data_IF_933177047510
#
_entry.id   IF_933177047510
#
_cell.length_a   1.000
_cell.length_b   1.000
_cell.length_c   1.000
_cell.angle_alpha   90.00
_cell.angle_beta   90.00
_cell.angle_gamma   90.00
#
_symmetry.space_group_name_H-M   'P 1'
#
loop_
_entity.id
_entity.type
_entity.pdbx_description
1 polymer ?
#
# COMPACT_ATOMS: atom_id res chain seq x y z
N UNK A 1 25.13 -32.47 21.88
CA UNK A 1 24.18 -32.27 20.73
C UNK A 1 23.99 -31.12 20.91
N UNK A 2 24.67 -29.85 20.82
CA UNK A 2 24.50 -28.43 21.10
C UNK A 2 25.31 -27.93 19.90
N UNK A 3 26.24 -28.39 19.50
CA UNK A 3 27.17 -27.59 18.54
C UNK A 3 26.69 -27.25 17.10
N UNK A 4 25.81 -27.97 16.53
CA UNK A 4 25.36 -28.17 15.05
C UNK A 4 24.52 -27.40 15.14
N UNK A 5 23.52 -26.74 15.70
CA UNK A 5 22.62 -25.80 15.27
C UNK A 5 23.05 -24.02 15.56
N UNK A 6 24.24 -24.18 16.25
CA UNK A 6 24.76 -22.95 16.49
C UNK A 6 25.39 -21.93 15.50
N UNK A 7 26.38 -23.03 14.93
CA UNK A 7 27.19 -22.64 13.12
C UNK A 7 26.03 -22.08 11.89
N UNK A 8 25.07 -22.59 11.93
CA UNK A 8 24.05 -22.66 10.71
C UNK A 8 23.45 -21.09 10.83
N UNK A 9 23.05 -20.64 12.33
CA UNK A 9 22.75 -19.56 12.52
C UNK A 9 23.56 -18.18 12.35
N UNK A 10 24.76 -18.41 13.35
CA UNK A 10 25.94 -17.67 12.98
C UNK A 10 26.10 -17.21 11.50
N UNK A 11 26.68 -18.24 10.51
CA UNK A 11 26.59 -17.88 9.42
C UNK A 11 25.58 -17.41 8.17
N UNK A 12 24.54 -17.58 9.24
CA UNK A 12 22.76 -16.86 8.63
C UNK A 12 23.01 -15.71 8.86
N UNK A 13 23.12 -14.86 9.96
CA UNK A 13 23.36 -13.49 10.58
C UNK A 13 24.46 -13.10 9.86
N UNK A 14 25.93 -13.69 9.66
CA UNK A 14 26.40 -12.73 9.34
C UNK A 14 26.44 -12.80 8.03
N UNK A 15 25.86 -13.88 6.74
CA UNK A 15 25.77 -13.47 5.81
C UNK A 15 24.48 -12.38 5.66
N UNK A 16 22.97 -12.33 6.65
CA UNK A 16 22.87 -11.45 6.39
C UNK A 16 23.42 -10.04 6.72
N UNK A 17 23.91 -9.57 7.37
CA UNK A 17 24.77 -8.71 7.95
C UNK A 17 25.54 -7.50 6.60
N UNK A 18 26.45 -8.67 5.89
CA UNK A 18 26.87 -8.19 4.91
C UNK A 18 26.39 -7.92 4.01
N UNK A 19 25.03 -8.39 3.51
CA UNK A 19 24.20 -8.64 2.69
C UNK A 19 23.10 -7.20 2.91
N UNK A 20 22.84 -6.76 3.98
CA UNK A 20 22.22 -5.49 4.84
C UNK A 20 23.63 -4.68 4.45
N UNK A 21 24.71 -4.47 4.85
CA UNK A 21 26.21 -3.36 4.51
C UNK A 21 26.21 -3.56 3.46
N UNK A 22 26.06 -4.44 1.92
CA UNK A 22 26.41 -4.08 0.70
C UNK A 22 25.12 -3.57 0.05
N UNK A 23 23.81 -3.64 1.01
CA UNK A 23 22.49 -2.78 0.21
C UNK A 23 22.52 -0.94 1.03
N UNK A 24 23.27 -0.95 1.94
CA UNK A 24 23.36 0.20 2.73
C UNK A 24 24.37 0.84 2.52
N UNK A 25 25.42 0.38 1.63
CA UNK A 25 26.40 1.15 0.52
C UNK A 25 25.67 2.16 -0.12
N UNK A 26 24.61 1.98 -0.76
CA UNK A 26 23.72 2.10 -1.20
C UNK A 26 22.94 3.22 -0.68
N UNK A 27 23.56 4.82 0.10
CA UNK A 27 22.50 5.71 0.89
C UNK A 27 21.58 5.89 0.53
N UNK A 28 20.34 5.48 -0.38
CA UNK A 28 19.38 6.20 -0.50
C UNK A 28 17.80 4.18 -0.73
N UNK A 29 18.25 3.13 0.68
CA UNK A 29 17.67 2.25 0.89
C UNK A 29 17.00 2.26 2.21
N UNK A 30 15.89 2.01 1.93
CA UNK A 30 15.22 1.43 3.31
C UNK A 30 15.33 0.07 3.40
N UNK A 31 15.78 -1.02 4.04
CA UNK A 31 15.90 -1.70 4.11
C UNK A 31 14.85 -2.71 5.38
N UNK A 32 14.17 -3.60 4.91
CA UNK A 32 12.95 -4.08 5.68
C UNK A 32 13.53 -5.84 5.82
N UNK A 33 12.55 -6.57 6.74
CA UNK A 33 12.66 -8.10 6.23
C UNK A 33 11.28 -8.48 6.68
N UNK A 34 11.13 -10.16 6.69
CA UNK A 34 9.76 -10.96 7.33
C UNK A 34 10.10 -10.66 8.97
N UNK A 35 8.48 -10.77 9.09
CA UNK A 35 8.52 -10.66 10.45
C UNK A 35 7.39 -12.14 10.87
N UNK A 36 7.68 -12.53 12.30
CA UNK A 36 6.55 -13.47 12.94
C UNK A 36 5.77 -12.39 14.25
N UNK A 37 4.74 -13.22 13.89
CA UNK A 37 3.70 -12.17 15.24
C UNK A 37 3.59 -13.21 16.40
N UNK A 38 3.47 -12.40 17.34
CA UNK A 38 3.00 -12.92 19.09
C UNK A 38 1.70 -12.12 19.60
N UNK A 39 1.00 -12.91 19.92
CA UNK A 39 0.46 -14.41 19.52
C UNK A 39 0.76 -14.88 18.03
N UNK A 40 1.09 -15.90 17.62
CA UNK A 40 1.16 -16.39 16.39
C UNK A 40 -0.16 -16.03 15.39
N UNK A 41 -1.20 -16.18 15.71
CA UNK A 41 -2.29 -16.11 15.02
C UNK A 41 -2.60 -14.34 14.61
N UNK A 42 -2.11 -13.89 15.21
CA UNK A 42 -2.74 -11.92 14.86
C UNK A 42 -2.51 -11.57 13.51
N UNK A 43 -3.02 -11.47 13.01
CA UNK A 43 -3.09 -10.36 11.78
C UNK A 43 -2.62 -11.84 10.65
N UNK A 44 -2.86 -12.90 10.57
CA UNK A 44 -2.29 -13.87 9.95
C UNK A 44 -2.00 -13.57 8.55
N UNK A 45 -3.65 -13.03 7.34
CA UNK A 45 -3.51 -12.65 6.33
C UNK A 45 -2.86 -11.51 6.09
N UNK A 46 -2.46 -10.56 6.73
CA UNK A 46 -1.88 -9.31 6.80
C UNK A 46 0.42 -10.05 6.85
N UNK A 47 0.14 -10.61 7.45
CA UNK A 47 1.97 -10.85 7.94
C UNK A 47 1.95 -12.13 6.88
N UNK A 48 1.08 -12.60 6.43
CA UNK A 48 1.29 -13.80 4.78
C UNK A 48 1.74 -13.17 3.56
N UNK A 49 0.93 -11.70 3.64
CA UNK A 49 1.20 -10.95 2.29
C UNK A 49 2.01 -10.46 2.09
N UNK A 50 2.59 -9.82 3.63
CA UNK A 50 3.99 -8.56 3.88
C UNK A 50 5.08 -10.02 3.38
N UNK A 51 5.08 -10.86 4.13
CA UNK A 51 5.93 -11.80 4.00
C UNK A 51 6.39 -12.40 2.96
N UNK A 52 5.38 -12.78 1.50
CA UNK A 52 5.05 -12.97 0.39
C UNK A 52 5.35 -11.79 -0.61
N UNK A 53 5.68 -10.67 -0.26
CA UNK A 53 6.31 -9.66 -1.15
C UNK A 53 7.57 -9.85 -1.67
N UNK A 54 7.53 -10.06 -2.83
CA UNK A 54 8.70 -9.83 -3.80
C UNK A 54 9.35 -8.58 -3.90
N UNK A 55 10.71 -8.60 -4.49
CA UNK A 55 11.42 -7.22 -4.52
C UNK A 55 10.71 -6.22 -5.60
N UNK A 56 10.20 -6.65 -6.84
CA UNK A 56 9.64 -6.45 -7.81
C UNK A 56 7.81 -6.13 -7.42
N UNK A 57 7.73 -6.21 -6.17
CA UNK A 57 6.45 -5.94 -5.82
C UNK A 57 6.06 -5.24 -4.57
N UNK A 58 7.27 -4.38 -4.10
CA UNK A 58 7.66 -3.69 -3.15
C UNK A 58 7.12 -1.91 -3.74
N UNK A 59 7.32 -2.01 -5.33
CA UNK A 59 6.66 -0.64 -5.55
C UNK A 59 5.26 -0.86 -5.92
N UNK A 60 4.78 -1.72 -6.20
CA UNK A 60 3.57 -2.01 -7.12
C UNK A 60 2.46 -1.97 -5.82
N UNK A 61 2.80 -3.13 -4.89
CA UNK A 61 2.03 -3.20 -4.20
C UNK A 61 1.97 -2.34 -3.02
N UNK A 62 2.52 -0.75 -3.08
CA UNK A 62 2.12 0.40 -2.30
C UNK A 62 0.35 0.60 -2.62
N UNK A 63 -0.23 0.27 -3.88
CA UNK A 63 -1.55 1.10 -3.95
C UNK A 63 -2.49 -0.15 -3.88
N UNK A 64 -2.02 -1.06 -2.87
CA UNK A 64 -3.24 -2.22 -1.88
C UNK A 64 -3.71 -1.41 -1.06
N UNK A 65 -4.73 -2.19 -0.20
CA UNK A 65 -5.00 -1.94 1.02
C UNK A 65 -3.92 -1.80 2.37
N UNK A 66 -3.08 -2.83 1.77
CA UNK A 66 -1.85 -3.13 2.66
C UNK A 66 -0.73 -2.68 3.20
N UNK A 67 -0.60 -1.14 2.29
CA UNK A 67 0.53 -0.44 2.48
C UNK A 67 0.96 -0.11 4.18
N UNK A 68 2.04 0.36 4.23
CA UNK A 68 3.88 0.10 3.39
C UNK A 68 4.28 -1.16 2.91
N UNK A 69 4.54 -1.70 2.16
CA UNK A 69 5.01 -2.63 1.42
C UNK A 69 6.51 -3.37 2.34
N UNK A 70 6.78 -2.02 2.84
CA UNK A 70 7.82 -2.81 4.61
C UNK A 70 7.48 -2.31 5.80
N UNK A 71 7.06 -3.06 6.35
CA UNK A 71 6.21 -3.03 7.78
C UNK A 71 7.38 -2.38 8.75
N UNK A 72 6.96 -1.11 9.61
CA UNK A 72 7.49 -1.22 10.42
C UNK A 72 7.10 -1.54 11.95
N UNK A 73 7.70 -2.47 12.55
CA UNK A 73 9.41 -1.90 12.77
C UNK A 73 10.53 -2.92 12.16
N UNK A 74 10.44 -3.39 11.34
CA UNK A 74 10.85 -4.58 10.26
C UNK A 74 12.24 -3.54 9.58
N UNK A 75 12.14 -2.45 9.24
CA UNK A 75 12.75 -1.53 8.95
C UNK A 75 13.71 -0.55 8.87
N UNK A 76 15.04 -0.52 8.50
CA UNK A 76 15.88 0.63 8.98
C UNK A 76 16.32 1.01 7.69
N UNK A 77 17.28 2.30 8.12
CA UNK A 77 18.09 3.17 6.53
C UNK A 77 19.30 4.07 7.29
N UNK A 78 20.61 4.39 6.18
CA UNK A 78 21.39 4.87 6.57
C UNK A 78 20.72 6.37 7.77
N UNK A 79 21.52 6.95 8.63
CA UNK A 79 20.73 8.66 8.95
C UNK A 79 20.78 9.09 7.75
N UNK A 80 21.17 9.18 6.97
CA UNK A 80 21.06 10.47 5.76
C UNK A 80 20.14 10.42 5.03
N UNK A 81 19.34 8.93 4.97
CA UNK A 81 17.45 8.91 4.30
C UNK A 81 16.79 8.90 5.29
N UNK A 82 16.65 9.37 6.37
CA UNK A 82 16.03 9.81 7.69
C UNK A 82 15.92 11.23 7.20
N UNK A 83 17.61 12.12 7.11
CA UNK A 83 17.46 13.33 7.08
C UNK A 83 17.12 14.14 5.83
N UNK A 84 17.51 13.45 4.52
CA UNK A 84 16.76 13.36 3.46
C UNK A 84 15.06 13.46 3.37
N UNK A 85 14.45 12.47 3.83
CA UNK A 85 13.05 12.63 3.79
C UNK A 85 12.55 13.28 4.98
N UNK A 86 13.09 14.49 6.03
CA UNK A 86 12.84 15.35 6.96
C UNK A 86 12.29 14.49 8.11
N UNK A 87 12.38 13.65 8.48
CA UNK A 87 11.91 12.84 9.89
C UNK A 87 10.81 12.26 9.19
N UNK A 88 10.18 11.64 11.03
CA UNK A 88 8.67 11.15 10.95
C UNK A 88 8.01 12.67 11.10
N UNK A 89 6.50 12.45 10.81
CA UNK A 89 6.03 13.47 10.83
C UNK A 89 5.39 13.23 12.24
N UNK A 90 5.19 14.64 13.13
CA UNK A 90 4.77 14.74 14.65
C UNK A 90 3.52 15.15 14.89
N UNK A 91 2.65 15.57 13.82
CA UNK A 91 1.15 16.04 14.11
C UNK A 91 0.57 15.38 15.11
N UNK A 92 1.14 14.22 16.14
CA UNK A 92 0.44 13.56 16.90
C UNK A 92 -0.49 12.75 16.70
N UNK A 93 -1.85 12.13 17.67
CA UNK A 93 -2.28 10.84 17.67
C UNK A 93 -3.22 10.92 16.31
N UNK A 94 -2.93 9.72 15.91
CA UNK A 94 -3.63 9.61 14.56
C UNK A 94 -3.06 9.84 13.68
N UNK A 95 -1.93 10.30 13.34
CA UNK A 95 -0.80 10.42 11.89
C UNK A 95 -0.31 9.14 11.57
N UNK A 96 -0.63 8.58 10.46
CA UNK A 96 0.24 7.46 10.04
C UNK A 96 1.55 7.88 9.59
N UNK A 97 2.28 8.13 10.33
CA UNK A 97 3.88 8.38 10.66
C UNK A 97 4.40 7.54 9.36
N UNK A 98 4.36 6.41 9.89
CA UNK A 98 5.18 5.10 9.20
C UNK A 98 4.94 5.30 7.53
N UNK A 99 3.69 5.31 7.50
CA UNK A 99 3.37 5.70 6.06
C UNK A 99 3.24 6.67 5.06
N UNK A 100 3.72 7.88 5.59
CA UNK A 100 4.16 9.19 5.19
C UNK A 100 5.20 9.22 5.13
N UNK A 101 6.34 8.82 6.04
CA UNK A 101 7.76 8.61 5.44
C UNK A 101 8.08 7.79 4.29
N UNK A 102 7.56 6.55 4.26
CA UNK A 102 7.90 5.93 3.17
C UNK A 102 7.69 6.03 2.04
N UNK A 103 5.88 7.30 1.58
CA UNK A 103 5.58 7.61 0.63
C UNK A 103 6.84 9.14 0.17
N UNK A 104 6.99 9.93 1.23
CA UNK A 104 7.90 10.57 1.14
C UNK A 104 9.79 10.14 0.34
N UNK A 105 9.90 9.07 1.09
CA UNK A 105 10.85 8.35 0.97
C UNK A 105 11.00 8.10 -0.77
N UNK A 106 10.23 7.21 -1.40
CA UNK A 106 9.68 7.28 -2.35
C UNK A 106 9.54 8.19 -3.36
N UNK A 107 9.30 9.58 -3.26
CA UNK A 107 9.22 10.57 -3.72
C UNK A 107 10.40 11.43 -3.78
N UNK A 108 11.40 10.85 -3.03
CA UNK A 108 12.82 11.12 -3.33
C UNK A 108 13.94 10.01 -4.02
N UNK A 109 13.11 9.16 -4.60
CA UNK A 109 13.49 8.34 -5.35
C UNK A 109 14.31 7.39 -4.88
N UNK A 110 14.54 6.92 -3.56
CA UNK A 110 14.49 6.14 -2.02
C UNK A 110 14.00 4.64 -2.80
N UNK A 111 15.01 4.05 -2.65
CA UNK A 111 15.16 2.60 -2.90
C UNK A 111 14.59 1.55 -1.88
N UNK A 112 13.78 0.07 -1.89
CA UNK A 112 13.32 -0.51 -1.60
C UNK A 112 14.21 -1.75 -1.10
N UNK A 113 14.47 -2.02 -0.20
CA UNK A 113 15.18 -3.51 -0.33
C UNK A 113 14.38 -4.43 0.86
N UNK A 114 14.27 -5.63 1.28
CA UNK A 114 13.68 -6.63 1.71
C UNK A 114 14.51 -8.09 2.00
N UNK A 115 14.68 -8.06 3.09
CA UNK A 115 15.67 -9.75 3.15
C UNK A 115 14.58 -10.80 3.80
N UNK A 116 14.57 -11.72 2.67
CA UNK A 116 13.33 -12.55 2.63
C UNK A 116 14.16 -13.73 4.43
N UNK A 117 14.17 -13.13 5.19
CA UNK A 117 14.19 -14.11 6.32
C UNK A 117 13.47 -12.69 7.57
N UNK A 118 12.81 -14.18 8.51
CA UNK A 118 12.12 -13.54 9.74
C UNK A 118 13.63 -12.92 10.77
N UNK A 119 13.33 -11.54 10.72
CA UNK A 119 14.40 -11.24 11.78
C UNK A 119 13.72 -9.95 12.99
N UNK A 120 12.50 -10.18 12.76
CA UNK A 120 11.77 -9.64 14.11
C UNK A 120 10.81 -10.50 14.83
N UNK A 121 10.56 -10.73 15.32
CA UNK A 121 9.03 -11.34 16.06
C UNK A 121 8.69 -9.99 16.51
N UNK A 122 7.46 -9.61 16.15
CA UNK A 122 6.63 -8.58 15.95
C UNK A 122 5.47 -8.68 16.97
N UNK A 123 5.72 -8.41 18.91
CA UNK A 123 4.46 -8.51 19.40
C UNK A 123 2.74 -7.39 18.96
N UNK A 124 1.43 -8.25 18.95
CA UNK A 124 0.80 -7.73 18.69
C UNK A 124 0.28 -7.33 19.84
N UNK A 125 -0.30 -6.39 20.47
CA UNK A 125 -1.09 -5.98 21.93
C UNK A 125 -2.63 -5.09 20.58
N UNK A 126 -3.57 -5.03 21.64
CA UNK A 126 -4.67 -4.07 21.48
C UNK A 126 -4.19 -2.40 21.82
N UNK A 127 -3.67 -1.85 22.52
CA UNK A 127 -2.70 -0.92 22.50
C UNK A 127 -2.52 -0.24 21.53
N UNK A 128 -1.86 -0.84 20.29
CA UNK A 128 -1.00 -0.20 19.23
C UNK A 128 -1.76 0.81 18.86
N UNK A 129 -0.55 1.99 18.35
CA UNK A 129 -0.62 3.68 17.78
C UNK A 129 -1.88 2.98 17.06
N UNK A 130 -1.84 2.08 16.26
CA UNK A 130 -2.60 2.15 14.63
C UNK A 130 -3.92 1.80 14.98
N UNK A 131 -4.62 1.40 16.25
CA UNK A 131 -5.72 1.62 16.56
C UNK A 131 -6.33 3.17 16.48
N UNK A 132 -5.63 4.03 16.85
CA UNK A 132 -5.81 5.12 16.79
C UNK A 132 -5.76 6.25 15.28
N UNK A 133 -5.61 5.33 14.14
CA UNK A 133 -5.33 6.07 13.05
C UNK A 133 -7.03 5.84 12.26
N UNK A 134 -7.73 7.04 11.85
CA UNK A 134 -8.76 6.72 11.12
C UNK A 134 -8.70 6.39 10.15
N UNK A 135 -9.68 4.96 9.64
CA UNK A 135 -9.37 4.58 8.07
C UNK A 135 -9.60 5.45 7.01
N UNK A 136 -10.07 6.56 7.10
CA UNK A 136 -10.57 7.95 6.38
C UNK A 136 -8.84 8.37 5.90
N UNK A 137 -8.17 8.40 6.92
CA UNK A 137 -6.59 9.29 7.05
C UNK A 137 -5.92 8.28 6.37
N UNK A 138 -5.82 7.05 6.27
CA UNK A 138 -4.95 6.54 5.80
C UNK A 138 -5.52 6.30 3.97
N UNK A 139 -6.75 6.14 3.89
CA UNK A 139 -7.74 6.20 2.52
C UNK A 139 -6.79 7.33 1.56
N UNK A 140 -7.51 8.68 2.71
CA UNK A 140 -7.25 10.11 2.08
C UNK A 140 -5.68 9.92 1.36
N UNK A 141 -4.67 9.37 2.53
CA UNK A 141 -3.24 9.58 1.86
C UNK A 141 -2.67 8.81 0.44
N UNK A 142 -3.62 7.56 0.33
CA UNK A 142 -3.08 6.93 -0.74
C UNK A 142 -3.78 7.24 -2.30
N UNK A 143 -5.26 7.79 -1.47
CA UNK A 143 -5.94 8.38 -3.01
C UNK A 143 -5.11 9.30 -3.37
N UNK A 144 -4.94 10.34 -2.64
CA UNK A 144 -3.68 11.35 -2.93
C UNK A 144 -2.50 11.19 -3.56
N UNK A 145 -1.66 10.36 -3.40
CA UNK A 145 -0.78 9.58 -3.87
C UNK A 145 -1.05 9.04 -5.44
N UNK A 146 -1.39 8.29 -5.37
CA UNK A 146 -2.32 7.26 -6.56
C UNK A 146 -2.83 8.65 -7.80
N UNK A 147 -3.88 9.88 -7.09
CA UNK A 147 -4.06 10.72 -8.02
C UNK A 147 -2.60 11.49 -8.44
N UNK A 148 -1.58 12.30 -7.66
CA UNK A 148 -0.27 12.85 -8.04
C UNK A 148 0.69 11.82 -8.79
N UNK A 149 1.02 10.65 -8.44
CA UNK A 149 1.61 10.16 -8.73
C UNK A 149 1.44 8.84 -10.57
N UNK A 150 0.26 8.74 -10.53
CA UNK A 150 -0.46 7.60 -11.20
C UNK A 150 -1.41 8.53 -12.17
N UNK A 151 -2.44 8.81 -11.91
CA UNK A 151 -3.67 9.19 -12.76
C UNK A 151 -2.85 10.25 -13.31
N UNK A 152 -2.27 11.35 -12.72
CA UNK A 152 -2.29 12.84 -13.29
C UNK A 152 -1.70 12.34 -14.89
N UNK A 153 -0.53 11.15 -15.16
CA UNK A 153 -0.25 10.80 -16.57
C UNK A 153 -1.63 10.07 -16.96
N UNK A 154 -2.28 9.80 -16.49
CA UNK A 154 -3.64 9.11 -17.34
C UNK A 154 -4.45 10.14 -18.24
N UNK A 155 -4.59 9.50 -19.41
CA UNK A 155 -5.79 10.52 -20.09
C UNK A 155 -7.40 10.46 -19.81
N UNK A 156 -7.37 8.46 -19.87
CA UNK A 156 -8.44 8.72 -19.27
C UNK A 156 -7.94 6.45 -18.34
N UNK A 157 -9.44 6.17 -17.66
CA UNK A 157 -9.24 4.84 -16.97
C UNK A 157 -10.28 4.48 -16.64
N UNK A 158 -10.70 3.18 -16.89
CA UNK A 158 -11.69 2.62 -16.29
C UNK A 158 -11.85 1.81 -14.63
N UNK A 159 -12.72 2.19 -14.16
CA UNK A 159 -12.94 1.45 -12.71
C UNK A 159 -13.40 0.65 -12.44
N UNK A 160 -12.95 -0.98 -12.47
CA UNK A 160 -13.45 -2.42 -11.70
C UNK A 160 -14.00 -2.19 -10.19
N UNK A 161 -15.28 -2.36 -10.61
CA UNK A 161 -16.42 -2.74 -9.46
C UNK A 161 -17.28 -1.81 -9.45
N UNK A 162 -18.38 -1.72 -10.08
CA UNK A 162 -19.44 -0.80 -10.12
C UNK A 162 -20.67 -0.82 -8.73
N UNK A 163 -19.81 -0.96 -7.53
CA UNK A 163 -20.83 -1.29 -6.28
C UNK A 163 -20.09 -0.07 -5.57
N UNK A 164 -20.35 -0.56 -4.16
CA UNK A 164 -19.85 0.25 -2.46
C UNK A 164 -18.13 1.08 -3.04
N UNK A 165 -17.65 -0.22 -3.43
CA UNK A 165 -15.97 0.35 -3.22
C UNK A 165 -15.58 0.91 -4.65
N UNK A 166 -16.01 0.57 -5.78
CA UNK A 166 -15.70 1.74 -6.66
C UNK A 166 -16.19 2.83 -7.04
N UNK A 167 -17.47 2.96 -6.67
CA UNK A 167 -18.17 4.14 -6.58
C UNK A 167 -17.34 5.48 -4.67
N UNK A 168 -16.91 4.78 -4.03
CA UNK A 168 -16.71 5.52 -3.06
C UNK A 168 -15.25 6.09 -3.60
N UNK A 169 -14.21 4.70 -4.10
CA UNK A 169 -13.07 5.72 -4.93
C UNK A 169 -13.54 6.49 -5.79
N UNK A 170 -14.41 6.54 -6.64
CA UNK A 170 -14.71 7.35 -7.51
C UNK A 170 -15.10 8.91 -6.69
N UNK A 171 -15.90 8.93 -5.69
CA UNK A 171 -16.14 10.40 -5.16
C UNK A 171 -15.02 10.60 -4.33
N UNK A 172 -14.21 10.06 -3.92
CA UNK A 172 -13.02 10.67 -2.89
C UNK A 172 -12.50 11.03 -4.55
N UNK A 173 -11.58 10.92 -5.39
CA UNK A 173 -11.29 11.68 -6.71
C UNK A 173 -11.79 13.40 -6.53
N UNK A 174 -10.51 13.71 -6.68
CA UNK A 174 -10.67 15.17 -7.23
C UNK A 174 -11.73 15.44 -8.41
N UNK A 175 -12.40 16.70 -8.71
CA UNK A 175 -12.91 16.98 -10.21
C UNK A 175 -12.00 16.27 -11.08
N UNK A 176 -10.81 16.94 -11.37
CA UNK A 176 -10.01 16.95 -12.56
C UNK A 176 -9.62 15.06 -12.42
N UNK A 177 -9.82 14.27 -11.79
CA UNK A 177 -9.84 13.10 -11.87
C UNK A 177 -11.04 12.13 -11.87
N UNK A 178 -12.09 12.64 -11.83
CA UNK A 178 -13.32 12.38 -11.92
C UNK A 178 -13.27 12.14 -13.46
N UNK A 179 -13.46 13.46 -13.72
CA UNK A 179 -13.19 13.57 -15.61
C UNK A 179 -12.61 12.24 -16.14
N UNK A 180 -11.39 11.86 -16.12
CA UNK A 180 -10.94 11.19 -16.85
C UNK A 180 -11.24 9.54 -16.46
N UNK A 181 -12.62 9.15 -15.34
CA UNK A 181 -13.42 7.90 -15.83
C UNK A 181 -14.34 7.63 -16.80
N UNK A 182 -13.73 7.03 -17.86
CA UNK A 182 -14.69 6.58 -18.61
C UNK A 182 -15.55 5.62 -18.11
N UNK A 183 -15.12 4.62 -18.10
CA UNK A 183 -16.45 3.36 -16.99
C UNK A 183 -16.34 3.04 -15.64
N UNK A 184 -17.08 2.52 -15.48
CA UNK A 184 -17.27 1.55 -14.52
C UNK A 184 -17.23 0.28 -15.28
N UNK A 185 -16.47 -0.86 -14.85
CA UNK A 185 -16.98 -2.44 -15.57
C UNK A 185 -17.16 -3.40 -14.22
N UNK A 186 -18.04 -4.63 -14.39
CA UNK A 186 -18.80 -5.39 -13.49
C UNK A 186 -18.70 -6.54 -14.51
N UNK A 187 -18.74 -8.16 -13.59
CA UNK A 187 -19.34 -8.79 -14.11
C UNK A 187 -20.70 -9.23 -13.65
N UNK A 188 -21.19 -8.53 -12.78
CA UNK A 188 -22.92 -8.76 -13.00
C UNK A 188 -23.36 -7.98 -13.72
N UNK A 189 -24.37 -8.52 -14.25
CA UNK A 189 -25.35 -8.76 -15.51
C UNK A 189 -26.09 -7.52 -14.92
N UNK A 190 -26.87 -7.73 -14.26
CA UNK A 190 -28.01 -6.94 -13.49
C UNK A 190 -27.17 -5.41 -13.81
N UNK A 191 -26.30 -4.83 -13.32
CA UNK A 191 -25.43 -3.70 -13.33
C UNK A 191 -24.93 -3.24 -14.75
N UNK A 192 -24.56 -4.15 -15.52
CA UNK A 192 -24.02 -4.33 -17.12
C UNK A 192 -25.14 -3.29 -17.91
N UNK A 193 -24.82 -2.47 -18.64
CA UNK A 193 -25.78 -1.68 -19.43
C UNK A 193 -26.67 -0.70 -18.64
N UNK A 194 -25.89 -0.17 -17.36
CA UNK A 194 -26.65 0.97 -16.84
C UNK A 194 -25.68 1.97 -16.57
N UNK A 195 -25.74 3.16 -15.84
CA UNK A 195 -24.84 4.04 -15.80
C UNK A 195 -24.76 4.44 -14.15
N UNK A 196 -23.82 4.79 -13.74
CA UNK A 196 -23.43 5.39 -12.78
C UNK A 196 -23.37 6.47 -12.54
N UNK A 197 -24.94 7.39 -11.80
CA UNK A 197 -24.91 9.19 -11.76
C UNK A 197 -24.53 9.41 -10.24
N UNK A 198 -23.27 10.06 -9.46
CA UNK A 198 -22.90 10.46 -8.75
C UNK A 198 -24.29 11.33 -8.50
N UNK A 199 -24.62 11.53 -6.97
CA UNK A 199 -25.80 12.04 -6.57
C UNK A 199 -24.81 13.35 -5.78
N UNK A 200 -24.76 14.65 -5.70
CA UNK A 200 -24.36 15.64 -5.38
C UNK A 200 -25.43 16.51 -4.82
N UNK A 201 -25.80 17.13 -4.00
CA UNK A 201 -27.10 17.92 -3.05
C UNK A 201 -26.98 19.27 -4.08
N UNK A 202 -27.50 19.58 -4.82
CA UNK A 202 -27.37 21.18 -5.37
C UNK A 202 -26.63 21.10 -6.84
N UNK A 203 -25.82 20.22 -7.72
CA UNK A 203 -25.89 20.12 -8.81
C UNK A 203 -26.69 19.69 -9.56
N UNK A 204 -26.61 20.67 -11.38
CA UNK A 204 -28.11 20.75 -11.91
C UNK A 204 -27.92 19.57 -13.41
N UNK A 205 -26.49 18.73 -13.79
CA UNK A 205 -26.19 18.11 -14.46
C UNK A 205 -24.78 17.27 -13.57
N UNK A 206 -25.48 15.72 -13.81
CA UNK A 206 -24.74 14.77 -12.83
C UNK A 206 -23.90 14.24 -14.43
N UNK A 207 -22.87 13.60 -14.70
CA UNK A 207 -22.21 12.85 -15.39
C UNK A 207 -22.95 11.29 -15.41
N UNK A 208 -22.93 10.86 -16.55
CA UNK A 208 -23.50 9.57 -16.87
C UNK A 208 -22.79 9.04 -17.10
N UNK A 209 -21.58 7.96 -15.94
CA UNK A 209 -20.48 6.80 -16.36
C UNK A 209 -21.45 5.77 -16.94
N UNK A 210 -21.07 5.32 -17.49
CA UNK A 210 -21.17 3.79 -18.38
C UNK A 210 -21.21 3.16 -17.42
N UNK A 211 -22.04 1.61 -17.35
CA UNK A 211 -21.40 0.28 -16.97
C UNK A 211 -21.26 -0.67 -17.37
N UNK A 212 -20.13 -0.77 -18.00
CA UNK A 212 -19.63 -2.31 -19.07
C UNK A 212 -19.43 -3.31 -18.50
N UNK A 213 -19.06 -4.52 -19.34
CA UNK A 213 -18.91 -5.30 -18.93
C UNK A 213 -17.20 -5.64 -18.67
N UNK A 214 -16.93 -6.44 -17.82
CA UNK A 214 -15.50 -6.26 -17.82
C UNK A 214 -14.91 -6.20 -18.91
N UNK A 215 -15.28 -7.61 -20.08
CA UNK A 215 -14.72 -7.82 -21.11
C UNK A 215 -14.47 -6.39 -22.25
N UNK A 216 -15.43 -5.50 -22.03
CA UNK A 216 -15.28 -4.54 -22.86
C UNK A 216 -14.61 -3.26 -22.24
N UNK A 217 -14.01 -3.64 -20.89
CA UNK A 217 -13.47 -2.48 -20.80
C UNK A 217 -11.62 -2.34 -21.22
N UNK A 218 -11.63 -1.06 -21.36
CA UNK A 218 -9.99 -0.80 -21.85
C UNK A 218 -9.51 -0.22 -20.66
N UNK A 219 -8.09 -0.95 -20.90
CA UNK A 219 -7.18 -0.06 -20.05
C UNK A 219 -6.53 1.31 -20.27
N UNK A 220 -6.25 1.95 -18.81
CA UNK A 220 -5.45 1.10 -17.84
C UNK A 220 -7.17 0.91 -16.94
N UNK A 221 -6.96 0.22 -15.84
CA UNK A 221 -7.48 0.15 -14.70
C UNK A 221 -7.60 0.44 -13.50
N UNK A 222 -8.07 0.88 -12.73
CA UNK A 222 -7.93 0.83 -11.40
C UNK A 222 -9.29 -0.56 -10.56
N UNK A 223 -8.12 -1.51 -10.26
CA UNK A 223 -9.00 -2.51 -9.38
C UNK A 223 -9.84 -2.14 -8.10
N UNK A 224 -11.06 -1.89 -7.64
CA UNK A 224 -11.48 -1.70 -6.45
C UNK A 224 -12.01 -2.81 -5.95
N UNK A 225 -11.54 -4.36 -5.43
CA UNK A 225 -11.97 -5.27 -4.79
C UNK A 225 -11.23 -5.17 -3.93
N UNK A 226 -12.46 -6.08 -3.21
CA UNK A 226 -12.17 -6.51 -1.46
C UNK A 226 -11.08 -8.16 -2.18
N UNK A 227 -10.22 -8.47 -1.65
CA UNK A 227 -9.07 -9.65 -1.72
C UNK A 227 -9.71 -10.30 -0.69
N UNK A 228 -10.91 -10.94 -0.77
CA UNK A 228 -11.33 -12.11 0.21
C UNK A 228 -12.05 -10.85 1.68
N UNK A 229 -13.12 -11.39 2.17
CA UNK A 229 -13.60 -11.07 3.10
C UNK A 229 -12.93 -11.18 4.29
N UNK A 230 -12.67 -10.71 5.58
CA UNK A 230 -12.05 -10.69 6.95
C UNK A 230 -13.08 -11.07 7.73
#
# INVERSE_FOLDING_TARGET
MTRGFIEPMKASIHRCCHYIRQQMADACSIIGSNFERLPKDSTVRFTRWANSLKEEQLYRQIYTSHGPTLIMPTWFCDRKVFERVGGFNESGKGTPEDLIFFYRHLDHDGQLFKVPRCLLVYRYHPGATTFSIDEKTIWNIRIKRLQEKVLIDWLSFTIWNAGKQGRHFYKSLEPLFQEKVAAFCDVDVKKVGKYYAPYEKGAKNYPKIPIIHFKDSTPPLIICVKLVRT
#
